data_IF_539409277671
#
_entry.id   IF_539409277671
#
_cell.length_a   1.000
_cell.length_b   1.000
_cell.length_c   1.000
_cell.angle_alpha   90.00
_cell.angle_beta   90.00
_cell.angle_gamma   90.00
#
_symmetry.space_group_name_H-M   'P 1'
#
loop_
_entity.id
_entity.type
_entity.pdbx_description
1 polymer ?
#
# COMPACT_ATOMS: atom_id res chain seq x y z
N UNK A 1 -13.95 -6.73 8.98
CA UNK A 1 -15.12 -5.82 8.74
C UNK A 1 -16.13 -6.03 7.19
N UNK A 2 -17.41 -5.76 7.39
CA UNK A 2 -18.40 -6.06 6.02
C UNK A 2 -18.91 -4.53 6.10
N UNK A 3 -18.90 -4.48 4.59
CA UNK A 3 -19.56 -3.29 3.96
C UNK A 3 -20.61 -3.89 3.50
N UNK A 4 -21.91 -3.11 4.10
CA UNK A 4 -22.99 -3.33 3.40
C UNK A 4 -24.17 -2.06 3.36
N UNK A 5 -24.60 -1.96 2.12
CA UNK A 5 -25.56 -0.78 1.70
C UNK A 5 -26.69 -1.05 2.76
N UNK A 6 -26.99 0.22 3.56
CA UNK A 6 -27.82 0.76 4.26
C UNK A 6 -29.48 0.65 3.30
N UNK A 7 -30.75 0.83 4.18
CA UNK A 7 -31.82 0.92 3.04
C UNK A 7 -32.22 1.62 2.69
N UNK A 8 -31.92 2.87 2.12
CA UNK A 8 -31.68 4.06 1.41
C UNK A 8 -30.64 3.52 0.02
N UNK A 9 -29.89 3.17 0.47
CA UNK A 9 -28.63 2.46 -1.03
C UNK A 9 -27.96 3.86 -1.37
N UNK A 10 -27.94 5.19 -0.31
CA UNK A 10 -27.03 6.19 -0.37
C UNK A 10 -26.17 5.68 0.61
N UNK A 11 -25.86 4.95 1.63
CA UNK A 11 -24.37 5.12 2.31
C UNK A 11 -24.23 3.58 2.70
N UNK A 12 -23.09 3.26 2.86
CA UNK A 12 -22.20 1.79 3.36
C UNK A 12 -22.51 1.71 4.69
N UNK A 13 -22.93 0.79 5.79
CA UNK A 13 -22.35 0.79 6.86
C UNK A 13 -21.20 -0.30 6.91
N UNK A 14 -20.06 -0.05 7.49
CA UNK A 14 -18.86 -0.23 7.82
C UNK A 14 -18.87 -1.05 8.91
N UNK A 15 -19.24 -2.57 9.55
CA UNK A 15 -19.95 -3.23 10.49
C UNK A 15 -18.57 -4.46 10.53
N UNK A 16 -18.24 -4.26 11.91
CA UNK A 16 -17.42 -4.86 12.64
C UNK A 16 -17.88 -6.17 13.98
N UNK A 17 -17.27 -7.29 13.76
CA UNK A 17 -18.16 -7.70 15.13
C UNK A 17 -19.82 -7.83 15.47
N UNK A 18 -20.27 -7.65 13.58
CA UNK A 18 -21.93 -7.50 13.96
C UNK A 18 -22.08 -5.68 14.51
N UNK A 19 -21.36 -5.52 14.78
CA UNK A 19 -21.83 -3.55 15.36
C UNK A 19 -21.37 -2.64 13.98
N UNK A 20 -21.52 -1.97 13.53
CA UNK A 20 -22.04 -0.77 12.53
C UNK A 20 -20.80 0.21 13.48
N UNK A 21 -20.06 0.48 12.67
CA UNK A 21 -19.02 0.98 13.44
C UNK A 21 -18.93 2.59 12.77
N UNK A 22 -19.50 2.27 11.36
CA UNK A 22 -19.20 3.58 10.41
C UNK A 22 -20.65 3.97 9.54
N UNK A 23 -20.95 5.01 9.47
CA UNK A 23 -22.43 4.97 7.92
C UNK A 23 -21.08 6.32 7.24
N UNK A 24 -20.86 5.54 5.77
CA UNK A 24 -19.65 6.07 4.54
C UNK A 24 -20.78 6.56 3.49
N UNK A 25 -20.72 7.50 3.40
CA UNK A 25 -21.95 8.10 1.98
C UNK A 25 -20.95 7.16 0.84
N UNK A 26 -21.48 7.04 -0.24
CA UNK A 26 -21.36 6.53 -1.67
C UNK A 26 -20.66 7.17 -1.96
N UNK A 27 -20.83 8.61 -2.23
CA UNK A 27 -19.77 9.80 -2.64
C UNK A 27 -18.31 9.65 -2.39
N UNK A 28 -18.27 9.36 -0.61
CA UNK A 28 -16.98 8.90 -0.02
C UNK A 28 -16.02 7.68 -0.50
N UNK A 29 -17.26 6.81 -0.55
CA UNK A 29 -16.49 5.44 -0.50
C UNK A 29 -16.07 5.46 -2.07
N UNK A 30 -16.70 5.75 -3.38
CA UNK A 30 -16.25 5.69 -4.43
C UNK A 30 -14.88 7.16 -4.73
N UNK A 31 -14.49 7.80 -3.71
CA UNK A 31 -13.48 8.60 -3.35
C UNK A 31 -12.19 8.15 -3.28
N UNK A 32 -12.53 7.57 -2.21
CA UNK A 32 -11.61 6.93 -1.67
C UNK A 32 -11.17 5.54 -2.15
N UNK A 33 -12.52 4.53 -3.15
CA UNK A 33 -11.62 3.58 -3.94
C UNK A 33 -11.24 3.94 -5.42
N UNK A 34 -11.31 4.82 -5.82
CA UNK A 34 -10.67 5.16 -7.04
C UNK A 34 -9.50 6.02 -6.83
N UNK A 35 -8.88 6.94 -5.92
CA UNK A 35 -8.10 7.65 -5.55
C UNK A 35 -6.82 7.39 -4.53
N UNK A 36 -7.46 6.18 -3.92
CA UNK A 36 -6.05 5.52 -3.03
C UNK A 36 -4.90 5.70 -3.36
N UNK A 37 -4.81 5.22 -4.89
CA UNK A 37 -3.56 5.08 -5.33
C UNK A 37 -3.38 5.78 -6.46
N UNK A 38 -3.61 7.00 -6.72
CA UNK A 38 -3.90 8.11 -7.88
C UNK A 38 -1.90 8.23 -8.48
N UNK A 39 -1.55 8.49 -7.11
CA UNK A 39 -0.40 8.55 -7.18
C UNK A 39 1.21 7.97 -8.37
N UNK A 40 0.07 6.53 -8.36
CA UNK A 40 0.88 5.41 -9.26
C UNK A 40 0.67 5.72 -10.68
N UNK A 41 -0.14 6.79 -11.10
CA UNK A 41 -0.57 7.63 -12.36
C UNK A 41 0.91 7.87 -12.91
N UNK A 42 1.73 8.75 -12.50
CA UNK A 42 3.09 9.30 -12.86
C UNK A 42 4.69 8.29 -11.77
N UNK A 43 4.25 7.65 -11.73
CA UNK A 43 5.18 6.59 -10.50
C UNK A 43 6.05 5.66 -11.24
N UNK A 44 5.48 4.99 -12.69
CA UNK A 44 5.97 4.24 -13.12
C UNK A 44 6.97 4.73 -14.56
N UNK A 45 7.90 4.50 -14.97
CA UNK A 45 8.73 4.64 -16.38
C UNK A 45 8.42 3.34 -16.75
N UNK A 46 9.29 3.65 -18.16
CA UNK A 46 9.72 2.22 -19.33
C UNK A 46 10.94 2.45 -19.27
N UNK A 47 11.61 0.91 -19.25
CA UNK A 47 12.74 0.87 -19.70
C UNK A 47 13.42 -0.22 -20.21
N UNK A 48 14.07 -0.70 -21.23
CA UNK A 48 14.26 -2.13 -21.48
C UNK A 48 15.77 -2.81 -20.69
N UNK A 49 15.36 -3.84 -20.92
CA UNK A 49 16.23 -5.23 -20.45
C UNK A 49 16.51 -6.19 -21.54
N UNK A 50 17.72 -6.50 -21.66
CA UNK A 50 18.40 -7.82 -22.08
C UNK A 50 17.65 -8.97 -21.28
N UNK A 51 16.72 -9.88 -22.33
CA UNK A 51 16.50 -10.74 -21.83
C UNK A 51 16.60 -12.08 -23.32
N UNK A 52 16.75 -13.01 -22.72
CA UNK A 52 17.06 -14.15 -23.89
C UNK A 52 15.64 -15.01 -23.75
N UNK A 53 15.56 -14.75 -25.21
CA UNK A 53 14.63 -15.58 -26.24
C UNK A 53 14.75 -16.94 -25.65
N UNK A 54 14.01 -17.83 -25.26
CA UNK A 54 13.99 -19.51 -25.10
C UNK A 54 13.66 -20.42 -26.23
N UNK A 55 12.82 -19.13 -27.10
CA UNK A 55 12.79 -20.30 -28.60
C UNK A 55 13.47 -20.32 -29.65
N UNK A 56 14.34 -19.16 -29.25
CA UNK A 56 15.18 -18.87 -30.15
C UNK A 56 16.95 -18.17 -29.93
N UNK A 57 16.91 -18.86 -28.39
CA UNK A 57 18.26 -18.94 -27.64
C UNK A 57 19.14 -17.15 -28.30
N UNK A 58 18.81 -16.48 -28.46
CA UNK A 58 19.13 -15.28 -28.60
C UNK A 58 18.82 -13.96 -27.52
N UNK A 59 19.40 -13.26 -27.59
CA UNK A 59 19.33 -11.72 -26.70
C UNK A 59 18.49 -11.15 -27.09
N UNK A 60 17.63 -10.71 -26.53
CA UNK A 60 16.49 -9.22 -27.19
C UNK A 60 16.11 -8.27 -26.58
N UNK A 61 15.76 -7.06 -26.85
CA UNK A 61 15.63 -6.18 -25.79
C UNK A 61 13.89 -6.04 -25.69
N UNK A 62 13.86 -6.77 -24.53
CA UNK A 62 12.41 -6.70 -24.19
C UNK A 62 12.03 -5.01 -23.32
N UNK A 63 11.03 -4.46 -23.01
CA UNK A 63 10.16 -3.28 -22.55
C UNK A 63 10.15 -3.80 -21.24
N UNK A 64 10.07 -3.14 -20.14
CA UNK A 64 9.70 -3.34 -19.18
C UNK A 64 9.36 -2.23 -17.91
N UNK A 65 8.58 -2.25 -16.74
CA UNK A 65 8.53 -1.35 -16.16
C UNK A 65 9.25 -0.75 -14.94
N UNK A 66 9.74 0.55 -14.74
CA UNK A 66 10.77 0.67 -13.88
C UNK A 66 9.77 1.73 -13.15
N UNK A 67 10.24 2.13 -11.52
CA UNK A 67 10.12 3.27 -10.76
C UNK A 67 10.57 4.33 -11.20
N UNK A 68 9.73 5.77 -11.45
CA UNK A 68 10.36 7.11 -11.55
C UNK A 68 9.73 7.78 -10.84
N UNK A 69 10.01 7.74 -9.51
CA UNK A 69 9.44 8.22 -8.60
C UNK A 69 9.94 9.63 -8.01
N UNK A 70 9.22 10.39 -9.05
CA UNK A 70 9.58 11.93 -8.10
C UNK A 70 9.54 12.76 -7.42
N UNK A 71 8.20 12.31 -6.30
CA UNK A 71 8.16 13.01 -4.74
C UNK A 71 8.29 11.68 -3.97
N UNK A 72 9.21 11.77 -3.57
CA UNK A 72 9.75 10.76 -2.34
C UNK A 72 8.81 10.86 -0.89
N UNK A 73 7.88 10.77 -0.87
CA UNK A 73 6.59 10.10 -0.36
C UNK A 73 5.93 8.93 -0.06
N UNK A 74 5.48 8.27 1.08
CA UNK A 74 4.95 6.96 1.13
C UNK A 74 3.67 7.42 0.02
N UNK A 75 2.91 6.16 -0.73
CA UNK A 75 1.56 6.51 -1.59
C UNK A 75 0.40 7.16 -0.90
N UNK A 76 0.12 6.57 0.47
CA UNK A 76 -1.21 7.35 0.86
C UNK A 76 -0.71 9.08 0.69
N UNK A 77 0.23 9.65 1.41
CA UNK A 77 0.80 10.86 1.57
C UNK A 77 0.34 11.49 0.34
N UNK A 78 0.95 10.94 -0.87
CA UNK A 78 1.21 11.05 -2.02
C UNK A 78 0.35 11.33 -2.61
N UNK A 79 -0.80 10.19 -2.78
CA UNK A 79 -2.13 10.31 -3.04
C UNK A 79 -3.16 11.47 -2.65
N UNK A 80 -3.24 11.43 -1.40
CA UNK A 80 -3.79 12.36 -0.36
C UNK A 80 -3.59 14.08 -1.13
N UNK A 81 -2.72 14.49 -1.41
CA UNK A 81 -1.76 15.67 -1.73
C UNK A 81 -2.07 15.47 -3.13
N UNK A 82 -2.31 14.84 -3.94
CA UNK A 82 -2.66 15.03 -5.21
C UNK A 82 -4.11 15.24 -5.34
N UNK A 83 -4.70 14.33 -4.96
CA UNK A 83 -6.23 14.51 -5.30
C UNK A 83 -6.63 16.07 -4.34
N UNK A 84 -6.28 16.74 -3.38
CA UNK A 84 -6.22 18.29 -2.51
C UNK A 84 -6.12 18.92 -3.40
N UNK A 85 -5.33 18.59 -4.81
CA UNK A 85 -4.97 19.94 -5.32
C UNK A 85 -6.39 20.22 -6.45
N UNK A 86 -7.02 19.04 -6.43
CA UNK A 86 -8.04 18.95 -8.10
C UNK A 86 -9.36 19.10 -6.87
N UNK A 87 -9.49 18.40 -5.94
CA UNK A 87 -10.78 18.25 -5.33
C UNK A 87 -10.66 18.43 -3.78
N UNK A 88 -11.77 18.91 -2.64
CA UNK A 88 -11.92 18.76 -1.23
C UNK A 88 -12.01 17.42 -0.92
N UNK A 89 -11.46 17.21 -0.24
CA UNK A 89 -11.44 15.75 0.83
C UNK A 89 -12.60 16.13 2.39
N UNK A 90 -12.84 15.38 2.71
CA UNK A 90 -13.54 15.36 3.71
C UNK A 90 -12.06 14.85 4.70
N UNK A 91 -12.03 15.23 6.34
CA UNK A 91 -10.97 14.84 7.14
C UNK A 91 -11.00 12.87 7.04
N UNK A 92 -12.21 12.33 6.70
CA UNK A 92 -12.24 11.19 7.25
C UNK A 92 -11.84 10.42 5.19
N UNK A 93 -12.10 11.07 4.76
CA UNK A 93 -11.56 10.72 3.34
C UNK A 93 -9.61 10.62 3.39
N UNK A 94 -9.50 11.98 3.81
CA UNK A 94 -8.47 12.34 3.71
C UNK A 94 -7.27 11.19 4.19
N UNK A 95 -7.91 11.07 5.44
CA UNK A 95 -7.01 10.00 6.73
C UNK A 95 -7.23 8.58 5.64
N UNK A 96 -7.96 8.08 5.40
CA UNK A 96 -8.41 6.74 4.59
C UNK A 96 -7.25 6.68 3.31
N UNK A 97 -7.22 8.23 2.77
CA UNK A 97 -6.63 7.77 1.58
C UNK A 97 -5.10 7.62 2.19
N UNK A 98 -4.40 8.45 2.98
CA UNK A 98 -3.11 8.71 3.76
C UNK A 98 -3.06 7.70 4.22
N UNK A 99 -3.75 6.55 4.90
CA UNK A 99 -2.85 5.84 5.75
C UNK A 99 -3.78 4.34 5.36
N UNK A 100 -3.77 4.02 4.02
CA UNK A 100 -4.42 3.01 3.46
C UNK A 100 -3.75 2.05 3.42
N UNK A 101 -2.36 1.83 3.35
CA UNK A 101 -1.46 1.32 3.49
C UNK A 101 -1.45 0.86 4.55
N UNK A 102 -1.54 0.94 5.91
CA UNK A 102 -1.59 -0.05 7.53
C UNK A 102 -0.62 0.50 8.20
N UNK A 103 -0.65 -0.52 8.84
CA UNK A 103 1.03 -0.39 9.94
C UNK A 103 2.26 -0.77 8.88
N UNK A 104 3.28 -0.13 9.25
CA UNK A 104 4.67 -0.13 8.68
C UNK A 104 5.47 -1.27 9.34
N UNK A 105 5.32 -1.15 10.98
CA UNK A 105 6.39 -0.93 11.66
C UNK A 105 7.38 -0.29 12.04
N UNK A 106 6.77 0.88 11.87
CA UNK A 106 7.30 2.48 12.45
C UNK A 106 6.06 2.75 13.59
N UNK A 107 7.19 3.34 14.52
CA UNK A 107 6.16 3.42 15.77
C UNK A 107 5.13 4.48 15.40
N UNK A 108 5.81 5.90 15.07
CA UNK A 108 4.96 6.62 14.89
C UNK A 108 4.31 6.65 13.82
N UNK A 109 4.30 6.07 12.82
CA UNK A 109 3.70 6.03 11.75
C UNK A 109 2.07 4.84 12.42
N UNK A 110 2.92 3.72 13.10
CA UNK A 110 1.88 3.06 13.86
C UNK A 110 0.95 3.40 14.28
N UNK A 111 0.78 4.39 15.37
CA UNK A 111 0.41 5.25 16.53
C UNK A 111 -0.43 5.74 15.95
N UNK A 112 -0.13 6.75 14.72
CA UNK A 112 -1.22 7.58 13.76
C UNK A 112 -1.90 6.77 12.93
N UNK A 113 -1.95 5.63 12.51
CA UNK A 113 -2.34 4.64 11.82
C UNK A 113 -3.87 4.30 12.96
N UNK A 114 -3.43 3.80 14.08
CA UNK A 114 -4.29 3.44 15.24
C UNK A 114 -5.19 4.88 15.78
N UNK A 115 -4.38 5.86 16.12
CA UNK A 115 -5.78 6.90 16.38
C UNK A 115 -6.52 7.21 15.09
N UNK A 116 -6.05 7.25 14.09
CA UNK A 116 -6.65 7.69 12.78
C UNK A 116 -8.05 6.63 12.50
N UNK A 117 -7.96 5.30 12.94
CA UNK A 117 -8.67 3.91 12.61
C UNK A 117 -10.11 4.21 13.75
N UNK A 118 -9.55 4.76 14.99
CA UNK A 118 -10.60 5.56 15.99
C UNK A 118 -10.96 6.35 15.57
N UNK A 119 -10.14 7.16 15.34
CA UNK A 119 -11.44 8.26 14.78
C UNK A 119 -11.95 8.62 13.39
N UNK A 120 -11.85 7.76 12.62
CA UNK A 120 -12.53 7.39 10.94
C UNK A 120 -12.32 6.08 10.82
N UNK A 121 -13.26 4.97 10.98
CA UNK A 121 -13.16 3.67 10.65
C UNK A 121 -13.40 3.55 9.01
N UNK A 122 -13.20 4.46 8.17
CA UNK A 122 -12.89 4.09 6.84
C UNK A 122 -11.96 4.09 6.49
N UNK A 123 -10.24 4.37 7.02
CA UNK A 123 -9.54 4.19 7.05
C UNK A 123 -9.23 2.65 7.16
N UNK A 124 -9.55 2.04 8.45
CA UNK A 124 -9.62 0.47 8.16
C UNK A 124 -10.78 -0.36 7.03
N UNK A 125 -11.78 0.25 6.35
CA UNK A 125 -12.37 0.10 5.90
C UNK A 125 -11.86 -0.33 4.18
N UNK A 126 -11.17 1.09 4.00
CA UNK A 126 -10.37 1.30 2.96
C UNK A 126 -9.05 0.23 2.50
N UNK A 127 -8.15 0.38 3.84
CA UNK A 127 -6.87 -0.65 4.30
C UNK A 127 -7.53 -2.10 3.70
N UNK A 128 -8.71 -2.50 4.24
CA UNK A 128 -8.82 -4.16 4.49
C UNK A 128 -9.67 -4.41 2.90
N UNK A 129 -10.14 -3.80 2.68
CA UNK A 129 -10.71 -3.55 0.87
C UNK A 129 -9.39 -3.67 0.15
N UNK A 130 -8.63 -2.70 -0.13
CA UNK A 130 -7.50 -2.47 -0.74
C UNK A 130 -6.50 -4.21 -0.46
N UNK A 131 -6.01 -4.46 0.39
CA UNK A 131 -5.54 -5.76 0.91
C UNK A 131 -6.28 -6.84 0.01
N UNK A 132 -7.68 -6.91 0.35
CA UNK A 132 -8.56 -7.97 0.09
C UNK A 132 -8.31 -8.28 -1.73
N UNK A 133 -8.59 -6.94 -2.30
CA UNK A 133 -8.37 -6.72 -3.85
C UNK A 133 -7.24 -7.23 -4.30
N UNK A 134 -6.08 -6.63 -3.62
CA UNK A 134 -4.55 -6.81 -4.24
C UNK A 134 -4.10 -8.67 -3.93
N UNK A 135 -4.93 -9.42 -2.96
CA UNK A 135 -4.70 -10.48 -2.73
C UNK A 135 -5.75 -11.65 -3.46
N UNK A 136 -6.61 -11.18 -3.87
CA UNK A 136 -7.98 -12.30 -4.18
C UNK A 136 -8.48 -12.17 -5.60
N UNK A 137 -8.28 -10.51 -6.02
CA UNK A 137 -9.13 -10.02 -7.14
C UNK A 137 -8.17 -9.82 -8.14
N UNK A 138 -6.56 -9.18 -7.75
CA UNK A 138 -5.55 -8.83 -8.66
C UNK A 138 -4.50 -9.93 -8.92
N UNK A 139 -4.45 -10.92 -9.34
CA UNK A 139 -3.85 -11.91 -10.06
C UNK A 139 -3.99 -12.70 -10.72
N UNK A 140 -2.88 -13.62 -11.57
CA UNK A 140 -3.15 -14.13 -12.31
C UNK A 140 -4.18 -15.30 -12.27
N UNK A 141 -5.91 -15.05 -12.78
CA UNK A 141 -6.86 -15.96 -12.81
C UNK A 141 -6.73 -16.84 -13.02
N UNK A 142 -5.87 -17.59 -13.89
CA UNK A 142 -5.54 -18.77 -14.73
C UNK A 142 -5.14 -20.00 -13.62
N UNK A 143 -4.61 -19.45 -12.43
CA UNK A 143 -3.44 -21.33 -11.89
C UNK A 143 -4.03 -20.55 -10.08
N UNK A 144 -5.17 -20.04 -9.44
CA UNK A 144 -5.70 -19.71 -8.31
C UNK A 144 -6.61 -20.57 -7.89
N UNK A 145 -6.46 -21.21 -7.55
CA UNK A 145 -8.08 -22.62 -7.12
C UNK A 145 -8.75 -21.28 -6.22
N UNK A 146 -10.27 -21.40 -6.25
CA UNK A 146 -10.71 -20.49 -5.19
C UNK A 146 -10.27 -21.09 -3.71
N UNK A 147 -10.32 -19.77 -2.57
CA UNK A 147 -10.29 -20.51 -1.44
C UNK A 147 -11.08 -20.94 -1.51
N UNK A 148 -11.02 -21.97 -0.94
CA UNK A 148 -11.97 -22.82 0.31
C UNK A 148 -12.18 -22.77 1.32
N UNK A 149 -11.71 -22.19 1.80
CA UNK A 149 -11.58 -21.51 3.57
C UNK A 149 -11.32 -22.88 4.41
N UNK A 150 -9.88 -23.31 3.38
CA UNK A 150 -8.93 -24.43 3.97
C UNK A 150 -7.77 -23.72 4.18
N UNK A 151 -7.21 -22.86 5.47
CA UNK A 151 -5.46 -22.97 5.39
C UNK A 151 -5.01 -24.30 5.05
N UNK A 152 -4.18 -23.82 4.16
CA UNK A 152 -2.88 -24.72 3.95
C UNK A 152 -2.38 -25.11 5.26
N UNK A 153 -2.27 -26.21 4.69
CA UNK A 153 -1.85 -27.36 6.03
C UNK A 153 0.19 -26.88 5.60
N UNK A 154 -0.07 -26.28 6.93
CA UNK A 154 1.46 -26.00 7.20
C UNK A 154 2.54 -27.18 6.95
N UNK A 155 2.92 -27.48 5.42
CA UNK A 155 4.09 -28.99 5.11
C UNK A 155 5.10 -28.12 6.33
N UNK A 156 5.29 -28.83 7.23
CA UNK A 156 6.63 -28.83 7.84
C UNK A 156 7.70 -29.14 7.84
N UNK A 157 8.33 -28.69 6.75
CA UNK A 157 9.45 -28.81 5.90
C UNK A 157 10.17 -27.06 6.99
N UNK A 158 10.37 -27.45 8.02
CA UNK A 158 11.20 -26.41 8.70
C UNK A 158 12.51 -25.93 7.93
N UNK A 159 12.19 -24.86 7.27
CA UNK A 159 13.14 -24.36 6.39
C UNK A 159 14.36 -23.74 7.67
N UNK A 160 15.30 -24.25 7.44
CA UNK A 160 16.26 -24.18 8.26
C UNK A 160 16.56 -22.79 8.60
N UNK A 161 16.80 -22.10 9.78
CA UNK A 161 17.00 -20.69 10.37
C UNK A 161 18.71 -20.53 9.80
N UNK A 162 19.19 -20.94 9.00
CA UNK A 162 20.50 -20.78 8.73
C UNK A 162 20.76 -19.78 7.60
N UNK A 163 19.81 -19.47 6.47
CA UNK A 163 19.81 -19.19 5.63
C UNK A 163 20.31 -17.45 5.35
N UNK A 164 19.78 -16.79 6.26
CA UNK A 164 19.71 -15.15 6.41
C UNK A 164 20.65 -14.84 7.46
N UNK A 165 21.56 -15.33 7.54
CA UNK A 165 22.95 -15.04 8.58
C UNK A 165 23.81 -14.45 7.43
N UNK A 166 24.39 -14.49 6.45
CA UNK A 166 25.99 -14.64 5.81
C UNK A 166 25.64 -13.21 4.68
N UNK A 167 24.89 -13.01 4.86
CA UNK A 167 24.82 -11.47 3.99
C UNK A 167 25.63 -10.51 4.37
N UNK A 168 27.08 -10.31 3.95
CA UNK A 168 28.16 -9.73 4.77
C UNK A 168 27.70 -8.24 4.20
N UNK A 169 27.56 -7.40 5.76
CA UNK A 169 27.44 -6.31 6.01
C UNK A 169 28.26 -5.32 5.44
N UNK A 170 28.52 -4.71 3.91
CA UNK A 170 29.78 -4.10 3.60
C UNK A 170 29.18 -2.57 3.42
N UNK A 171 29.29 -1.83 4.44
CA UNK A 171 29.29 -0.19 4.25
C UNK A 171 29.65 0.41 5.85
N UNK A 172 30.66 0.46 5.93
CA UNK A 172 31.25 1.18 6.89
C UNK A 172 30.71 2.71 5.81
N UNK A 173 29.62 3.16 6.64
CA UNK A 173 29.36 4.62 6.28
C UNK A 173 30.81 5.61 7.68
N UNK A 174 31.63 6.21 6.84
CA UNK A 174 32.31 7.23 7.36
C UNK A 174 31.94 8.62 7.69
N UNK A 175 31.07 8.13 8.63
CA UNK A 175 30.51 9.91 9.37
C UNK A 175 31.78 11.15 9.22
N UNK A 176 31.77 11.64 8.29
CA UNK A 176 32.71 12.92 8.11
C UNK A 176 32.02 14.14 9.23
N UNK A 177 33.07 14.55 10.44
CA UNK A 177 32.47 15.07 11.29
C UNK A 177 32.54 16.56 10.57
N UNK A 178 31.44 17.39 10.72
CA UNK A 178 31.48 18.58 10.34
C UNK A 178 31.89 19.56 10.90
N UNK A 179 32.44 20.12 10.22
CA UNK A 179 33.14 21.87 11.36
C UNK A 179 32.54 22.38 11.84
N UNK A 180 33.21 22.84 12.96
CA UNK A 180 32.45 23.79 13.90
C UNK A 180 31.78 25.08 13.77
N UNK A 181 31.24 25.38 13.59
CA UNK A 181 30.67 26.99 13.41
C UNK A 181 31.57 28.24 13.51
N UNK A 182 32.11 28.74 12.62
CA UNK A 182 32.82 29.98 13.63
C UNK A 182 31.89 30.99 14.26
N UNK A 183 32.30 31.20 15.54
CA UNK A 183 32.04 32.58 16.07
C UNK A 183 32.28 33.48 15.30
N UNK A 184 31.14 34.43 14.66
CA UNK A 184 32.05 35.53 14.42
C UNK A 184 30.88 37.15 14.82
N UNK A 185 31.71 37.60 15.36
CA UNK A 185 31.84 39.22 15.98
C UNK A 185 30.73 40.09 15.28
#
# INVERSE_FOLDING_TARGET
GLLTRDETGENWLYTVGGTTVATIPEDSVTVMALLHDICKTHFYGTSTRNQKNDATGKWEKVPFYTVDDKMPLGHGPKSAMIVKQYTTLTTAEMYAIWHHMGMTGDYENDNAVGKSIEMFPAVLALHTADMMASRFMEGEKENKPPFDGHLPETSSGAASAGEWADAPVTGESTFEEAPPLSEGA
#
